data_IF_485363233899
#
_entry.id   IF_485363233899
#
_cell.length_a   1.000
_cell.length_b   1.000
_cell.length_c   1.000
_cell.angle_alpha   90.00
_cell.angle_beta   90.00
_cell.angle_gamma   90.00
#
_symmetry.space_group_name_H-M   'P 1'
#
loop_
_entity.id
_entity.type
_entity.pdbx_description
1 polymer ?
#
# COMPACT_ATOMS: atom_id res chain seq x y z
N UNK A 1 20.55 -3.74 -27.24
CA UNK A 1 20.37 -4.31 -28.66
C UNK A 1 20.52 -5.61 -29.32
N UNK A 2 22.28 -5.36 -29.05
CA UNK A 2 23.11 -6.05 -30.45
C UNK A 2 22.99 -7.84 -29.86
N UNK A 3 22.62 -8.33 -28.18
CA UNK A 3 22.11 -9.29 -28.18
C UNK A 3 20.41 -10.06 -28.69
N UNK A 4 19.51 -8.91 -28.69
CA UNK A 4 18.33 -9.23 -29.10
C UNK A 4 18.58 -9.62 -30.77
N UNK A 5 19.49 -8.75 -31.42
CA UNK A 5 19.31 -8.73 -32.51
C UNK A 5 20.14 -10.61 -32.60
N UNK A 6 21.20 -10.86 -32.64
CA UNK A 6 21.89 -11.85 -32.10
C UNK A 6 21.10 -13.19 -31.87
N UNK A 7 20.15 -13.08 -31.11
CA UNK A 7 19.18 -13.86 -31.05
C UNK A 7 18.10 -14.12 -31.67
N UNK A 8 17.91 -13.19 -32.53
CA UNK A 8 16.78 -13.36 -33.72
C UNK A 8 17.84 -14.09 -34.53
N UNK A 9 18.50 -13.38 -35.11
CA UNK A 9 19.56 -13.75 -36.31
C UNK A 9 19.77 -15.44 -36.21
N UNK A 10 20.04 -15.66 -34.72
CA UNK A 10 20.79 -17.04 -34.64
C UNK A 10 18.97 -18.50 -34.35
N UNK A 11 17.79 -17.97 -34.72
CA UNK A 11 16.72 -18.71 -34.65
C UNK A 11 16.26 -19.13 -33.42
N UNK A 12 16.61 -18.50 -31.67
CA UNK A 12 16.68 -18.80 -30.83
C UNK A 12 15.65 -18.02 -29.81
N UNK A 13 14.44 -18.32 -30.04
CA UNK A 13 12.79 -17.67 -30.04
C UNK A 13 12.74 -17.37 -28.64
N UNK A 14 13.16 -18.67 -27.51
CA UNK A 14 12.73 -18.67 -26.35
C UNK A 14 13.90 -17.30 -25.25
N UNK A 15 14.86 -17.45 -26.02
CA UNK A 15 16.20 -16.69 -25.30
C UNK A 15 15.98 -14.99 -26.04
N UNK A 16 15.11 -15.06 -26.87
CA UNK A 16 14.58 -13.80 -27.82
C UNK A 16 13.84 -13.11 -27.13
N UNK A 17 12.75 -14.03 -26.69
CA UNK A 17 11.41 -13.65 -26.06
C UNK A 17 12.24 -13.05 -24.03
N UNK A 18 12.96 -13.93 -23.50
CA UNK A 18 13.04 -13.49 -22.07
C UNK A 18 14.11 -12.21 -22.16
N UNK A 19 14.78 -12.00 -23.25
CA UNK A 19 15.53 -10.69 -23.60
C UNK A 19 14.93 -9.51 -23.65
N UNK A 20 13.71 -9.76 -24.30
CA UNK A 20 12.62 -8.77 -24.83
C UNK A 20 12.16 -8.56 -23.27
N UNK A 21 11.43 -9.42 -22.61
CA UNK A 21 10.68 -9.22 -21.23
C UNK A 21 11.81 -8.32 -20.42
N UNK A 22 12.71 -8.88 -20.04
CA UNK A 22 14.06 -8.41 -19.38
C UNK A 22 14.12 -6.60 -19.65
N UNK A 23 14.53 -6.48 -21.20
CA UNK A 23 14.23 -5.17 -21.61
C UNK A 23 13.08 -4.31 -20.88
N UNK A 24 12.11 -4.81 -21.32
CA UNK A 24 10.55 -4.47 -20.88
C UNK A 24 10.61 -3.86 -19.31
N UNK A 25 11.23 -4.71 -18.88
CA UNK A 25 11.27 -4.55 -17.46
C UNK A 25 11.92 -3.26 -16.91
N UNK A 26 13.26 -3.40 -17.79
CA UNK A 26 14.48 -2.27 -17.51
C UNK A 26 13.92 -1.25 -17.45
N UNK A 27 13.08 -1.08 -19.17
CA UNK A 27 12.39 0.42 -19.11
C UNK A 27 11.23 1.06 -18.24
N UNK A 28 10.31 -0.05 -17.91
CA UNK A 28 9.52 0.12 -16.78
C UNK A 28 10.13 0.66 -15.61
N UNK A 29 11.23 0.11 -15.48
CA UNK A 29 12.32 -0.15 -13.98
C UNK A 29 12.72 1.47 -13.61
N UNK A 30 13.06 1.91 -15.20
CA UNK A 30 14.23 3.41 -15.24
C UNK A 30 13.02 4.93 -14.71
N UNK A 31 11.52 4.43 -14.88
CA UNK A 31 10.79 5.65 -14.51
C UNK A 31 11.20 6.18 -12.47
N UNK A 32 11.82 5.13 -12.37
CA UNK A 32 11.84 5.28 -11.07
C UNK A 32 13.14 6.06 -10.87
N UNK A 33 14.26 5.95 -11.59
CA UNK A 33 15.05 6.87 -11.76
C UNK A 33 15.28 8.20 -12.14
N UNK A 34 13.97 8.14 -13.36
CA UNK A 34 13.58 9.90 -13.25
C UNK A 34 13.07 10.38 -12.18
N UNK A 35 12.05 9.96 -11.02
CA UNK A 35 11.66 10.50 -9.58
C UNK A 35 12.69 10.74 -8.94
N UNK A 36 13.80 10.31 -8.99
CA UNK A 36 15.18 10.32 -8.02
C UNK A 36 15.66 11.58 -8.84
N UNK A 37 15.94 11.78 -10.05
CA UNK A 37 16.86 12.86 -10.49
C UNK A 37 16.09 14.12 -10.44
N UNK A 38 14.57 13.49 -10.57
CA UNK A 38 13.51 14.86 -10.58
C UNK A 38 13.86 15.74 -8.78
N UNK A 39 13.51 14.55 -7.71
CA UNK A 39 13.96 14.91 -6.26
C UNK A 39 15.23 15.61 -5.68
N UNK A 40 16.16 15.33 -6.67
CA UNK A 40 17.63 15.96 -6.69
C UNK A 40 17.70 17.66 -7.11
N UNK A 41 16.78 17.50 -7.92
CA UNK A 41 16.90 19.07 -8.80
C UNK A 41 16.09 19.81 -7.18
N UNK A 42 15.45 19.48 -6.00
CA UNK A 42 14.70 20.15 -4.88
C UNK A 42 13.69 21.08 -5.67
N UNK A 43 12.54 20.49 -6.00
CA UNK A 43 11.85 20.93 -6.82
C UNK A 43 10.44 21.68 -5.98
N UNK A 44 9.74 22.58 -6.15
CA UNK A 44 9.02 23.11 -5.24
C UNK A 44 7.52 22.35 -4.45
N UNK A 45 7.71 21.32 -5.33
CA UNK A 45 6.99 20.31 -4.49
C UNK A 45 7.85 19.04 -4.84
N UNK A 46 7.83 18.55 -3.59
CA UNK A 46 8.76 17.01 -3.48
C UNK A 46 8.18 16.18 -2.27
N UNK A 47 7.02 15.49 -2.97
CA UNK A 47 6.51 15.04 -1.83
C UNK A 47 7.26 13.39 -1.68
N UNK A 48 7.41 13.53 -0.32
CA UNK A 48 8.49 12.47 0.30
C UNK A 48 9.67 12.45 -0.02
N UNK A 49 10.43 13.35 -0.35
CA UNK A 49 12.32 13.81 -1.23
C UNK A 49 12.34 12.63 -1.32
N UNK A 50 12.34 11.93 -2.32
CA UNK A 50 13.24 10.34 -2.87
C UNK A 50 14.47 10.80 -3.35
N UNK A 51 14.97 11.50 -2.67
CA UNK A 51 16.27 12.07 -2.92
C UNK A 51 17.59 10.92 -2.95
N UNK A 52 17.40 9.76 -2.24
CA UNK A 52 17.95 8.97 -1.78
C UNK A 52 17.68 7.14 -1.84
N UNK A 53 18.03 5.92 -1.29
CA UNK A 53 17.48 4.88 -1.92
C UNK A 53 16.37 4.71 -0.44
N UNK A 54 16.71 4.71 0.76
CA UNK A 54 15.48 4.67 1.55
C UNK A 54 14.43 5.38 1.83
N UNK A 55 14.80 6.82 1.07
CA UNK A 55 13.45 7.72 1.32
C UNK A 55 12.86 7.36 -0.56
N UNK A 56 13.39 7.13 -1.31
CA UNK A 56 12.61 6.27 -2.37
C UNK A 56 12.14 4.85 -1.80
N UNK A 57 12.59 3.81 -1.11
CA UNK A 57 11.93 3.25 -0.53
C UNK A 57 10.54 3.22 0.11
N UNK A 58 10.53 4.22 0.86
CA UNK A 58 9.44 4.66 1.91
C UNK A 58 8.63 5.25 0.49
N UNK A 59 8.72 6.11 -0.31
CA UNK A 59 8.18 6.71 -1.28
C UNK A 59 7.36 5.43 -2.04
N UNK A 60 7.95 4.43 -2.91
CA UNK A 60 7.62 3.59 -3.21
C UNK A 60 6.71 2.71 -2.40
N UNK A 61 6.85 2.20 -1.12
CA UNK A 61 6.13 1.26 -0.28
C UNK A 61 4.93 2.27 0.28
N UNK A 62 4.47 3.98 -0.18
CA UNK A 62 3.64 4.67 0.34
C UNK A 62 3.51 4.82 2.06
N UNK A 63 4.83 5.03 2.40
CA UNK A 63 4.44 4.59 3.48
C UNK A 63 3.84 5.77 4.81
N UNK A 64 3.63 6.97 4.03
CA UNK A 64 3.02 8.15 4.33
C UNK A 64 0.93 7.55 4.55
N UNK A 65 1.02 7.05 4.08
CA UNK A 65 -0.36 6.16 4.17
C UNK A 65 -1.15 5.30 5.06
N UNK A 66 0.39 4.47 5.93
CA UNK A 66 0.05 3.49 6.78
C UNK A 66 -0.13 2.36 5.97
N UNK A 67 0.00 1.70 6.27
CA UNK A 67 -0.04 -0.08 6.51
C UNK A 67 -1.80 -0.18 6.05
N UNK A 68 -2.02 -0.64 4.27
CA UNK A 68 -3.00 -1.08 3.74
C UNK A 68 -2.95 -2.44 3.72
N UNK A 69 -3.75 -3.87 4.85
CA UNK A 69 -4.06 -4.75 4.42
C UNK A 69 -4.95 -5.69 3.37
N UNK A 70 -4.32 -6.26 2.33
CA UNK A 70 -4.80 -6.21 1.25
C UNK A 70 -5.83 -7.61 1.06
N UNK A 71 -4.73 -8.75 2.13
CA UNK A 71 -5.53 -10.18 1.71
C UNK A 71 -5.78 -10.24 3.36
N UNK A 72 -5.21 -10.11 4.28
CA UNK A 72 -5.10 -10.68 5.42
C UNK A 72 -5.25 -9.32 6.91
N UNK A 73 -5.64 -8.83 7.24
CA UNK A 73 -5.57 -7.91 8.26
C UNK A 73 -6.53 -7.81 8.96
N UNK A 74 -6.65 -6.56 9.78
CA UNK A 74 -7.87 -5.69 10.77
C UNK A 74 -9.09 -5.35 10.13
N UNK A 75 -10.13 -5.55 10.39
CA UNK A 75 -11.06 -4.75 9.89
C UNK A 75 -11.28 -3.22 10.83
N UNK A 76 -12.01 -2.41 9.93
CA UNK A 76 -12.17 -1.16 10.33
C UNK A 76 -12.70 -0.56 12.02
N UNK A 77 -13.42 -1.51 12.73
CA UNK A 77 -13.54 -1.84 13.68
C UNK A 77 -12.56 -2.65 15.45
N UNK A 78 -11.10 -2.79 14.52
CA UNK A 78 -10.12 -3.90 15.77
C UNK A 78 -9.84 -2.71 16.59
N UNK A 79 -10.22 -3.17 17.79
CA UNK A 79 -9.42 -2.51 18.61
C UNK A 79 -7.76 -3.19 18.70
N UNK A 80 -7.23 -1.74 19.09
CA UNK A 80 -5.74 -2.13 19.53
C UNK A 80 -5.29 -2.04 20.58
N UNK A 81 -4.51 -3.35 20.70
CA UNK A 81 -3.96 -4.40 21.66
C UNK A 81 -2.73 -3.55 22.50
N UNK A 82 -2.06 -3.02 21.43
CA UNK A 82 -0.31 -2.83 21.72
C UNK A 82 -0.08 -2.26 20.39
N UNK A 83 1.57 -1.90 20.95
CA UNK A 83 2.23 -1.69 19.49
C UNK A 83 3.85 -1.91 19.93
N UNK A 84 4.48 -2.49 18.45
CA UNK A 84 5.59 -3.15 18.56
C UNK A 84 6.47 -2.67 17.94
N UNK A 85 8.14 -2.34 18.12
CA UNK A 85 9.07 -2.10 17.49
C UNK A 85 9.17 -2.13 15.79
N UNK A 86 8.60 -1.56 14.96
CA UNK A 86 8.83 -1.78 13.46
C UNK A 86 10.62 -2.16 12.87
N UNK A 87 10.58 -1.42 11.82
CA UNK A 87 11.95 -1.37 11.07
C UNK A 87 12.77 -0.16 11.39
N UNK A 88 13.83 -0.02 11.22
CA UNK A 88 14.66 1.56 11.72
C UNK A 88 14.32 2.17 10.03
N UNK A 89 14.16 3.35 10.78
CA UNK A 89 13.91 4.67 10.26
C UNK A 89 15.28 5.26 10.14
N UNK A 90 15.88 5.47 8.35
CA UNK A 90 17.25 6.24 8.08
C UNK A 90 16.80 7.22 7.72
N UNK A 91 17.80 8.29 7.98
CA UNK A 91 17.60 9.40 7.35
C UNK A 91 19.31 9.78 6.92
N UNK A 92 19.66 10.32 5.66
CA UNK A 92 20.85 10.44 5.17
C UNK A 92 21.23 12.24 5.59
N UNK A 93 22.26 12.51 6.85
CA UNK A 93 22.26 13.74 6.92
C UNK A 93 23.40 14.78 5.34
N UNK A 94 22.60 15.92 5.15
CA UNK A 94 23.28 16.23 4.02
C UNK A 94 24.45 16.77 4.11
N UNK A 95 24.91 16.91 5.19
CA UNK A 95 26.40 17.46 4.91
C UNK A 95 27.19 16.23 5.37
N UNK A 96 27.19 15.42 6.06
CA UNK A 96 28.08 13.93 6.29
C UNK A 96 27.91 13.13 5.17
N UNK A 97 26.95 13.02 4.74
CA UNK A 97 26.47 12.10 3.84
C UNK A 97 26.33 10.60 4.51
N UNK A 98 26.29 10.74 6.00
CA UNK A 98 26.08 9.55 6.32
C UNK A 98 24.32 8.97 7.03
N UNK A 99 24.10 7.60 6.87
CA UNK A 99 22.96 7.80 7.66
C UNK A 99 23.10 6.87 8.54
N UNK A 100 22.15 7.78 9.12
CA UNK A 100 22.03 7.81 10.61
C UNK A 100 20.38 7.48 10.89
N UNK A 101 20.13 6.48 11.86
CA UNK A 101 18.58 5.92 12.35
C UNK A 101 18.03 7.14 13.53
N UNK A 102 17.27 7.33 13.13
CA UNK A 102 16.27 8.73 13.66
C UNK A 102 15.13 7.31 14.83
N UNK A 103 14.77 6.52 14.63
CA UNK A 103 14.12 5.71 15.27
C UNK A 103 13.38 4.76 14.63
N UNK A 104 12.37 4.09 14.87
CA UNK A 104 11.76 2.87 14.47
C UNK A 104 10.35 2.91 14.11
N UNK A 105 9.75 2.66 12.84
CA UNK A 105 8.20 2.36 13.09
C UNK A 105 7.51 1.87 13.50
N UNK A 106 5.99 2.53 14.16
CA UNK A 106 5.60 2.12 14.90
C UNK A 106 4.57 0.92 14.02
N UNK A 107 4.42 -0.27 14.85
CA UNK A 107 3.64 -1.49 13.83
C UNK A 107 2.55 -1.30 15.40
N UNK A 108 1.49 -0.97 14.92
CA UNK A 108 0.47 -1.55 15.67
C UNK A 108 -0.63 -2.67 15.79
N UNK A 109 -0.58 -3.54 16.84
CA UNK A 109 -1.26 -4.47 16.25
C UNK A 109 -2.43 -4.69 17.24
N UNK A 110 -3.04 -5.45 16.56
CA UNK A 110 -4.49 -5.45 17.10
C UNK A 110 -5.24 -6.77 17.08
N UNK A 111 -6.57 -6.46 18.05
CA UNK A 111 -6.96 -8.42 18.50
C UNK A 111 -7.29 -9.27 17.23
N UNK A 112 -6.93 -10.27 17.25
CA UNK A 112 -6.70 -11.26 16.26
C UNK A 112 -8.10 -11.59 16.04
N UNK A 113 -9.12 -11.53 16.82
CA UNK A 113 -10.93 -11.93 16.77
C UNK A 113 -11.12 -10.90 15.85
N UNK A 114 -10.54 -9.46 15.52
CA UNK A 114 -11.30 -8.45 14.58
C UNK A 114 -10.50 -8.73 13.82
N UNK A 115 -9.01 -9.56 12.95
CA UNK A 115 -8.79 -10.23 12.00
C UNK A 115 -9.37 -11.02 11.20
N UNK A 116 -9.28 -10.72 9.58
CA UNK A 116 -10.04 -11.01 8.62
C UNK A 116 -9.57 -11.40 7.25
N UNK A 117 -9.71 -12.20 6.32
CA UNK A 117 -9.60 -12.59 5.29
C UNK A 117 -10.53 -11.22 4.22
N UNK A 118 -9.56 -10.37 3.61
CA UNK A 118 -9.97 -9.52 2.44
C UNK A 118 -10.90 -8.33 3.71
N UNK A 119 -10.28 -7.56 4.32
CA UNK A 119 -10.22 -6.43 5.01
C UNK A 119 -10.43 -5.06 3.76
N UNK A 120 -11.81 -4.46 4.22
CA UNK A 120 -11.82 -3.30 2.93
C UNK A 120 -11.66 -1.92 3.66
N UNK A 121 -12.09 -2.00 4.59
CA UNK A 121 -11.77 -0.25 5.38
C UNK A 121 -11.15 -0.81 6.58
N UNK A 122 -9.94 -0.38 7.24
CA UNK A 122 -8.80 -0.28 7.64
C UNK A 122 -8.98 0.21 8.87
N UNK A 123 -9.63 1.74 8.96
CA UNK A 123 -9.30 2.77 9.99
C UNK A 123 -10.59 3.23 9.94
N UNK A 124 -11.07 3.77 11.42
CA UNK A 124 -12.17 4.52 11.59
C UNK A 124 -11.87 5.98 12.13
N UNK A 125 -10.56 6.46 12.09
CA UNK A 125 -10.11 7.75 12.70
C UNK A 125 -11.06 8.99 12.64
N UNK A 126 -11.72 8.73 11.36
CA UNK A 126 -13.03 9.88 10.90
C UNK A 126 -14.39 9.32 11.34
N UNK A 127 -14.55 10.28 12.28
CA UNK A 127 -16.53 9.68 12.65
C UNK A 127 -17.36 9.38 11.71
N UNK A 128 -16.87 9.76 10.28
CA UNK A 128 -18.09 9.19 9.32
C UNK A 128 -17.10 7.66 8.59
N UNK A 129 -15.90 7.63 8.89
CA UNK A 129 -16.06 6.21 8.15
C UNK A 129 -16.69 4.71 8.36
N UNK A 130 -17.17 5.20 9.63
CA UNK A 130 -18.01 3.67 10.27
C UNK A 130 -19.51 3.91 9.27
N UNK A 131 -19.76 5.05 9.67
CA UNK A 131 -21.45 5.06 8.87
C UNK A 131 -20.97 5.35 7.42
N UNK A 132 -20.43 5.57 6.96
CA UNK A 132 -19.79 5.54 5.02
C UNK A 132 -19.30 4.57 4.95
N UNK A 133 -18.88 2.73 5.28
CA UNK A 133 -19.00 1.72 5.72
C UNK A 133 -20.12 1.25 5.31
N UNK A 134 -20.68 1.51 6.85
CA UNK A 134 -22.41 0.22 7.13
C UNK A 134 -23.42 1.40 6.09
N UNK A 135 -23.02 2.29 5.20
CA UNK A 135 -23.93 2.72 4.23
C UNK A 135 -23.64 1.88 3.36
N UNK A 136 -22.67 1.51 2.65
CA UNK A 136 -22.52 0.46 1.83
C UNK A 136 -22.17 -0.74 1.59
N UNK A 137 -21.94 -1.10 2.77
CA UNK A 137 -21.63 -2.79 3.10
C UNK A 137 -22.91 -3.36 3.86
N UNK A 138 -23.53 -2.48 4.03
CA UNK A 138 -24.84 -2.67 5.40
C UNK A 138 -24.29 -2.79 6.49
N UNK A 139 -25.61 -2.99 7.78
CA UNK A 139 -24.93 -3.38 9.05
C UNK A 139 -23.60 -4.62 9.28
N UNK A 140 -22.88 -4.18 10.14
CA UNK A 140 -22.11 -5.35 10.62
C UNK A 140 -22.94 -6.58 11.17
N UNK A 141 -22.91 -7.92 9.68
CA UNK A 141 -23.62 -9.47 10.62
C UNK A 141 -22.40 -9.94 10.60
N UNK A 142 -21.43 -9.81 11.35
CA UNK A 142 -20.16 -10.73 11.99
C UNK A 142 -20.24 -11.38 13.11
N UNK A 143 -19.53 -11.74 13.98
CA UNK A 143 -18.95 -12.61 15.40
C UNK A 143 -19.36 -11.15 16.42
N UNK A 144 -20.15 -11.45 17.16
CA UNK A 144 -19.85 -10.08 18.34
C UNK A 144 -18.80 -10.66 19.40
N UNK A 145 -18.16 -9.49 19.83
CA UNK A 145 -17.04 -9.43 21.04
C UNK A 145 -17.60 -8.26 21.87
N UNK A 146 -17.04 -8.84 23.32
CA UNK A 146 -17.30 -7.94 24.46
C UNK A 146 -15.66 -7.64 24.34
N UNK A 147 -15.52 -6.03 24.54
CA UNK A 147 -13.85 -5.79 24.99
C UNK A 147 -13.61 -4.57 25.15
N UNK A 148 -13.17 -4.60 26.79
CA UNK A 148 -13.50 -3.25 27.94
C UNK A 148 -14.66 -2.86 27.82
N UNK A 149 -15.45 -3.54 28.15
CA UNK A 149 -16.80 -3.92 28.81
C UNK A 149 -17.92 -3.05 27.62
N UNK A 150 -17.62 -3.16 26.06
CA UNK A 150 -17.89 -2.53 25.03
C UNK A 150 -18.04 -3.58 24.18
N UNK A 151 -19.45 -3.92 23.66
CA UNK A 151 -20.38 -5.02 22.61
C UNK A 151 -20.08 -4.67 21.57
N UNK A 152 -19.00 -5.16 20.46
CA UNK A 152 -18.35 -4.88 18.97
C UNK A 152 -18.54 -5.72 18.20
N UNK A 153 -19.52 -5.50 16.93
CA UNK A 153 -20.02 -6.59 16.19
C UNK A 153 -18.98 -6.21 14.98
N UNK A 154 -18.15 -7.52 14.39
CA UNK A 154 -16.93 -7.63 13.70
C UNK A 154 -17.82 -7.51 12.28
N UNK A 155 -17.54 -7.04 10.85
CA UNK A 155 -18.26 -7.15 9.74
C UNK A 155 -17.77 -8.48 9.28
N UNK A 156 -18.71 -8.84 8.56
CA UNK A 156 -18.50 -10.16 8.13
C UNK A 156 -17.80 -10.28 6.38
N UNK A 157 -16.99 -11.29 5.97
CA UNK A 157 -16.64 -11.38 4.52
C UNK A 157 -17.95 -11.17 3.70
N UNK A 158 -19.06 -11.14 4.16
CA UNK A 158 -19.94 -10.66 3.11
C UNK A 158 -20.06 -8.74 2.64
N UNK A 159 -19.88 -8.46 4.18
CA UNK A 159 -19.67 -7.49 4.28
C UNK A 159 -18.99 -6.56 3.52
N UNK A 160 -17.27 -7.08 3.62
CA UNK A 160 -16.45 -6.57 2.82
C UNK A 160 -16.93 -6.84 1.26
N UNK A 161 -17.44 -7.95 0.61
CA UNK A 161 -17.72 -7.79 -0.41
C UNK A 161 -18.75 -6.72 -1.37
N UNK A 162 -19.59 -6.52 -0.37
CA UNK A 162 -20.77 -6.07 -0.74
C UNK A 162 -20.15 -4.17 -0.70
N UNK A 163 -19.35 -3.80 0.58
CA UNK A 163 -18.08 -2.69 0.39
C UNK A 163 -17.36 -2.25 -0.83
N UNK A 164 -16.47 -3.71 -1.47
CA UNK A 164 -16.20 -3.82 -2.54
C UNK A 164 -17.02 -3.76 -3.89
N UNK A 165 -18.02 -4.02 -3.86
CA UNK A 165 -18.60 -4.14 -5.00
C UNK A 165 -19.33 -2.95 -5.30
N UNK A 166 -19.96 -2.36 -4.33
CA UNK A 166 -20.71 -1.13 -4.35
C UNK A 166 -20.14 -0.02 -4.46
N UNK A 167 -19.11 0.41 -3.59
CA UNK A 167 -18.30 1.20 -2.96
C UNK A 167 -17.13 1.26 -4.02
N UNK A 168 -16.45 0.58 -3.85
CA UNK A 168 -15.00 0.58 -4.19
C UNK A 168 -15.08 0.39 -5.98
N UNK A 169 -15.75 -0.69 -6.57
CA UNK A 169 -15.60 -0.95 -8.26
C UNK A 169 -17.49 -0.27 -8.40
N UNK A 170 -18.17 0.08 -8.09
CA UNK A 170 -19.45 0.98 -8.67
C UNK A 170 -19.33 1.84 -8.45
N UNK A 171 -19.16 2.46 -7.11
CA UNK A 171 -18.59 4.28 -7.24
C UNK A 171 -17.56 4.86 -7.29
N UNK A 172 -16.65 4.22 -6.97
CA UNK A 172 -15.25 5.02 -7.00
C UNK A 172 -14.92 4.74 -8.45
N UNK A 173 -14.68 3.16 -8.96
CA UNK A 173 -13.68 2.94 -9.77
C UNK A 173 -14.65 3.12 -11.01
N UNK A 174 -15.86 2.92 -11.62
CA UNK A 174 -16.93 3.35 -12.53
C UNK A 174 -16.74 4.39 -12.62
N UNK A 175 -17.39 5.63 -11.48
CA UNK A 175 -17.59 6.54 -11.60
C UNK A 175 -15.83 7.82 -12.15
N UNK A 176 -14.82 7.37 -11.78
CA UNK A 176 -13.16 7.88 -12.15
C UNK A 176 -13.42 7.10 -14.11
N UNK A 177 -13.65 6.44 -14.05
CA UNK A 177 -13.64 5.13 -15.31
C UNK A 177 -14.31 5.80 -16.87
N UNK A 178 -15.49 6.68 -15.96
CA UNK A 178 -16.46 7.04 -17.23
C UNK A 178 -16.36 8.54 -17.10
N UNK A 179 -15.11 9.42 -15.90
CA UNK A 179 -15.43 10.42 -16.01
C UNK A 179 -14.69 11.18 -17.29
N UNK A 180 -13.85 10.59 -17.34
CA UNK A 180 -12.57 10.67 -19.27
C UNK A 180 -13.12 10.72 -20.43
#
# INVERSE_FOLDING_TARGET
>A
QCLLLYTLKKGMPVWNTILTCFMVILIGYSSYSMIVIRSLSDPPIDEGSPDNVFSLLSYINRDQYGDAPLLYGQYFNAPQVGTKEGEPIYYQNKETGVYEKIGNKTIYEYDKRFCGFFPRMYSDTRPNFANQYQAWAGRNNGPTYTVNGETITRPSFGNNMRYFFNYQLGHMYWRYFMWN
#
